data_IF_346887455683
#
_entry.id   IF_346887455683
#
_cell.length_a   1.000
_cell.length_b   1.000
_cell.length_c   1.000
_cell.angle_alpha   90.00
_cell.angle_beta   90.00
_cell.angle_gamma   90.00
#
_symmetry.space_group_name_H-M   'P 1'
#
loop_
_entity.id
_entity.type
_entity.pdbx_description
1 polymer ?
#
# COMPACT_ATOMS: atom_id res chain seq x y z
N UNK A 1 2.50 30.99 8.08
CA UNK A 1 3.67 31.24 9.42
C UNK A 1 5.08 31.75 8.02
N UNK A 2 5.55 32.87 8.29
CA UNK A 2 6.96 33.49 7.96
C UNK A 2 7.83 33.26 9.42
N UNK A 3 9.03 32.64 8.39
CA UNK A 3 9.78 32.08 9.89
C UNK A 3 10.90 32.75 9.50
N UNK A 4 11.27 33.82 10.71
CA UNK A 4 11.86 35.10 10.69
C UNK A 4 13.65 35.05 10.70
N UNK A 5 13.70 33.55 11.51
CA UNK A 5 15.21 33.78 11.95
C UNK A 5 15.72 32.07 11.66
N UNK A 6 17.14 31.86 11.92
CA UNK A 6 17.62 30.53 12.02
C UNK A 6 17.05 29.93 13.04
N UNK A 7 17.10 30.60 13.98
CA UNK A 7 16.44 30.39 15.75
C UNK A 7 15.30 30.02 15.28
N UNK A 8 14.49 30.34 15.43
CA UNK A 8 13.08 29.74 14.94
C UNK A 8 12.86 28.51 14.39
N UNK A 9 13.81 28.33 13.23
CA UNK A 9 13.87 27.19 12.70
C UNK A 9 14.68 25.93 13.46
N UNK A 10 15.85 26.38 14.22
CA UNK A 10 16.15 25.62 15.20
C UNK A 10 15.35 25.36 16.27
N UNK A 11 14.32 25.97 16.74
CA UNK A 11 13.18 25.48 17.53
C UNK A 11 12.42 24.75 17.24
N UNK A 12 11.75 24.39 15.78
CA UNK A 12 11.34 24.13 15.17
C UNK A 12 11.77 22.80 14.98
N UNK A 13 12.95 22.38 14.20
CA UNK A 13 13.85 20.87 14.18
C UNK A 13 14.09 20.49 15.08
N UNK A 14 14.32 21.66 16.66
CA UNK A 14 15.19 20.45 17.83
C UNK A 14 14.16 20.19 19.10
N UNK A 15 12.68 20.73 18.54
CA UNK A 15 11.67 19.56 18.95
C UNK A 15 11.78 18.22 18.68
N UNK A 16 12.80 17.05 19.38
CA UNK A 16 11.97 15.74 19.09
C UNK A 16 10.52 15.34 18.73
N UNK A 17 10.81 15.02 17.28
CA UNK A 17 9.58 14.84 17.08
C UNK A 17 9.42 13.13 17.50
N UNK A 18 8.61 12.94 18.46
CA UNK A 18 8.24 11.38 18.63
C UNK A 18 7.93 10.80 17.56
N UNK A 19 8.74 10.58 17.13
CA UNK A 19 8.39 8.95 16.01
C UNK A 19 7.61 7.93 16.36
N UNK A 20 7.00 8.01 17.38
CA UNK A 20 5.92 7.12 17.98
C UNK A 20 4.96 7.91 17.88
N UNK A 21 4.52 8.90 17.42
CA UNK A 21 3.15 9.77 17.28
C UNK A 21 3.05 10.40 15.68
N UNK A 22 3.65 9.86 15.44
CA UNK A 22 3.62 9.85 13.75
C UNK A 22 2.46 9.38 13.27
N UNK A 23 1.76 9.46 12.53
CA UNK A 23 1.02 8.80 11.56
C UNK A 23 1.50 7.90 11.01
N UNK A 24 1.48 6.70 10.69
CA UNK A 24 1.54 5.59 9.90
C UNK A 24 0.71 5.25 8.46
N UNK A 25 0.97 5.37 7.49
CA UNK A 25 -0.19 4.62 6.59
C UNK A 25 0.23 3.22 5.50
N UNK A 26 -0.10 2.73 5.18
CA UNK A 26 0.28 1.57 4.21
C UNK A 26 0.68 2.08 3.11
N UNK A 27 1.85 1.65 2.22
CA UNK A 27 2.05 1.90 1.19
C UNK A 27 2.57 0.51 0.10
N UNK A 28 2.73 0.48 -1.37
CA UNK A 28 3.30 -0.60 -1.67
C UNK A 28 4.39 0.01 -2.65
N UNK A 29 5.42 -0.91 -2.32
CA UNK A 29 6.43 -0.52 -3.03
C UNK A 29 6.91 -2.18 -3.82
N UNK A 30 7.34 -2.51 -5.24
CA UNK A 30 7.58 -2.67 -6.29
C UNK A 30 8.73 -2.66 -6.89
N UNK A 31 9.55 -3.45 -6.88
CA UNK A 31 11.14 -3.21 -7.53
C UNK A 31 10.66 -3.60 -9.01
N UNK A 32 11.48 -3.03 -10.11
CA UNK A 32 11.20 -2.67 -11.30
C UNK A 32 12.33 -4.35 -12.26
N UNK A 33 13.19 -4.06 -10.83
CA UNK A 33 14.51 -4.85 -11.94
C UNK A 33 15.16 -5.76 -10.88
N UNK A 34 15.93 -6.68 -10.94
CA UNK A 34 16.97 -7.59 -9.96
C UNK A 34 17.60 -6.77 -9.24
N UNK A 35 18.01 -5.39 -10.30
CA UNK A 35 18.89 -4.47 -9.42
C UNK A 35 18.17 -4.27 -8.46
N UNK A 36 17.67 -3.92 -8.23
CA UNK A 36 16.56 -3.01 -7.48
C UNK A 36 15.80 -3.41 -6.14
N UNK A 37 16.04 -5.12 -6.59
CA UNK A 37 15.43 -5.74 -5.08
C UNK A 37 16.49 -5.91 -3.76
N UNK A 38 17.76 -5.43 -4.15
CA UNK A 38 18.55 -5.14 -2.96
C UNK A 38 18.20 -4.02 -2.07
N UNK A 39 17.54 -2.78 -2.78
CA UNK A 39 16.99 -1.62 -2.03
C UNK A 39 15.86 -2.08 -1.63
N UNK A 40 15.03 -3.15 -1.98
CA UNK A 40 13.95 -3.19 -1.00
C UNK A 40 14.12 -3.66 -0.23
N UNK A 41 15.18 -4.67 -0.20
CA UNK A 41 15.27 -5.61 1.25
C UNK A 41 16.22 -4.92 2.61
N UNK A 42 17.05 -3.96 2.00
CA UNK A 42 17.55 -2.51 2.86
C UNK A 42 16.03 -1.91 3.50
N UNK A 43 15.45 -1.25 2.60
CA UNK A 43 14.16 -0.71 3.34
C UNK A 43 13.28 -1.46 4.47
N UNK A 44 13.41 -2.61 3.73
CA UNK A 44 12.68 -3.80 4.87
C UNK A 44 13.42 -4.29 6.30
N UNK A 45 14.76 -3.94 5.97
CA UNK A 45 15.42 -4.77 7.34
C UNK A 45 15.44 -3.48 8.25
N UNK A 46 15.86 -2.20 7.67
CA UNK A 46 15.93 -0.85 8.12
C UNK A 46 14.51 -0.43 8.88
N UNK A 47 13.28 -0.92 8.20
CA UNK A 47 12.21 -0.95 8.95
C UNK A 47 12.19 -1.52 10.07
N UNK A 48 12.94 -2.64 10.32
CA UNK A 48 12.64 -4.19 11.75
C UNK A 48 13.50 -3.84 12.42
N UNK A 49 14.63 -2.98 12.02
CA UNK A 49 16.22 -3.16 13.04
C UNK A 49 15.52 -1.76 13.63
N UNK A 50 15.56 -0.79 12.70
CA UNK A 50 16.06 0.92 13.19
C UNK A 50 14.54 1.68 13.10
N UNK A 51 13.78 1.19 12.80
CA UNK A 51 12.73 1.82 12.65
C UNK A 51 11.23 1.12 13.56
N UNK A 52 11.08 -0.02 13.95
CA UNK A 52 9.92 -0.77 14.57
C UNK A 52 9.61 -0.20 15.95
N UNK A 53 7.91 0.02 15.88
CA UNK A 53 7.47 0.84 16.59
C UNK A 53 5.98 0.11 16.40
N UNK A 54 5.71 -1.25 17.28
CA UNK A 54 4.40 -1.84 17.02
C UNK A 54 4.02 -2.76 15.70
N UNK A 55 5.04 -2.21 14.24
CA UNK A 55 4.95 -2.89 13.58
C UNK A 55 6.42 -1.98 12.93
N UNK A 56 6.82 -2.68 11.51
CA UNK A 56 8.05 -2.12 10.87
C UNK A 56 7.47 -0.57 10.59
N UNK A 57 8.43 0.27 10.24
CA UNK A 57 8.13 1.47 9.31
C UNK A 57 9.18 1.66 8.80
N UNK A 58 8.59 2.59 7.21
CA UNK A 58 9.90 2.95 6.11
C UNK A 58 8.55 5.14 6.79
N UNK A 59 10.70 5.57 6.66
CA UNK A 59 10.42 6.67 6.74
C UNK A 59 10.23 6.95 5.40
N UNK A 60 9.40 8.02 4.78
CA UNK A 60 9.44 9.14 4.07
C UNK A 60 10.72 9.41 3.04
N UNK A 61 11.10 10.18 3.79
CA UNK A 61 12.56 10.74 2.77
C UNK A 61 13.62 9.06 2.82
N UNK A 62 13.74 8.36 3.40
CA UNK A 62 14.66 7.48 3.20
C UNK A 62 14.13 6.29 2.11
N UNK A 63 12.55 5.85 1.79
CA UNK A 63 11.96 5.83 0.34
C UNK A 63 12.28 6.78 -1.11
N UNK A 64 12.41 8.06 -0.64
CA UNK A 64 12.94 8.88 -1.41
C UNK A 64 14.35 8.55 -1.82
N UNK A 65 15.00 8.77 -1.36
CA UNK A 65 16.78 8.44 -1.06
C UNK A 65 16.67 7.17 -2.02
N UNK A 66 15.94 5.73 -1.75
CA UNK A 66 16.08 4.95 -2.19
C UNK A 66 15.25 4.63 -3.45
N UNK A 67 14.81 5.44 -4.14
CA UNK A 67 13.25 5.26 -5.07
C UNK A 67 13.93 4.75 -6.75
N UNK A 68 14.63 5.02 -6.81
CA UNK A 68 15.05 4.69 -8.44
C UNK A 68 15.25 3.23 -8.60
N UNK A 69 14.27 2.99 -9.16
CA UNK A 69 13.83 1.75 -10.35
C UNK A 69 12.83 0.89 -8.92
N UNK A 70 12.20 1.96 -8.19
CA UNK A 70 11.05 1.18 -7.56
C UNK A 70 10.01 2.14 -7.98
N UNK A 71 8.56 0.92 -7.96
CA UNK A 71 7.28 2.11 -7.78
C UNK A 71 6.57 1.82 -6.63
N UNK A 72 5.99 3.18 -6.39
CA UNK A 72 5.26 3.54 -5.47
C UNK A 72 3.56 3.43 -5.42
N UNK A 73 3.37 3.10 -4.99
CA UNK A 73 1.39 3.06 -4.95
C UNK A 73 0.91 3.20 -3.66
N UNK A 74 -0.02 4.05 -3.91
CA UNK A 74 -0.94 4.44 -3.15
C UNK A 74 -1.72 4.06 -1.82
N UNK A 75 -1.84 2.26 -1.81
CA UNK A 75 -2.39 1.47 -0.75
C UNK A 75 -3.89 1.56 -0.86
N UNK A 76 -4.16 0.91 -0.10
CA UNK A 76 -6.17 0.67 0.23
C UNK A 76 -6.48 2.10 1.21
N UNK A 77 -7.46 1.43 1.27
CA UNK A 77 -8.27 2.79 2.67
C UNK A 77 -7.27 3.22 3.85
N UNK A 78 -5.92 2.39 4.41
CA UNK A 78 -5.04 2.64 5.48
C UNK A 78 -3.72 3.62 4.75
N UNK A 79 -3.88 3.72 3.00
CA UNK A 79 -3.20 4.66 2.38
C UNK A 79 -3.24 6.09 2.99
N UNK A 80 -2.22 6.28 2.60
CA UNK A 80 -2.29 8.46 2.86
C UNK A 80 -3.01 8.88 2.18
N UNK A 81 -3.80 8.66 0.48
CA UNK A 81 -4.03 9.62 0.20
C UNK A 81 -5.94 9.48 0.20
N UNK A 82 -6.29 8.12 0.84
CA UNK A 82 -7.12 7.64 1.04
C UNK A 82 -7.94 8.46 2.66
N UNK A 83 -6.56 8.04 3.44
CA UNK A 83 -6.56 9.10 4.77
C UNK A 83 -7.04 10.75 4.46
N UNK A 84 -6.24 11.00 3.42
CA UNK A 84 -6.42 12.62 3.21
C UNK A 84 -7.47 12.61 2.98
N UNK A 85 -8.71 12.13 1.60
CA UNK A 85 -9.59 12.78 1.65
C UNK A 85 -10.72 12.24 2.52
N UNK A 86 -10.35 11.23 3.56
CA UNK A 86 -11.52 11.20 4.66
C UNK A 86 -11.35 12.25 5.18
N UNK A 87 -9.77 12.74 5.82
CA UNK A 87 -9.60 13.54 6.84
C UNK A 87 -10.11 15.18 6.09
N UNK A 88 -10.34 14.92 5.19
CA UNK A 88 -11.06 16.59 4.93
C UNK A 88 -9.97 17.48 4.18
N UNK A 89 -9.27 16.71 3.33
CA UNK A 89 -7.78 17.37 3.33
C UNK A 89 -8.60 18.15 1.28
N UNK A 90 -8.12 19.38 1.29
CA UNK A 90 -8.45 20.35 -0.11
C UNK A 90 -7.77 19.26 -1.20
N UNK A 91 -8.57 19.24 -2.67
CA UNK A 91 -8.23 18.68 -3.73
C UNK A 91 -6.34 18.87 -4.21
N UNK A 92 -5.92 20.02 -3.76
CA UNK A 92 -4.60 20.30 -3.95
C UNK A 92 -3.82 19.67 -2.82
N UNK A 93 -4.71 19.96 -2.06
CA UNK A 93 -3.20 19.22 -0.88
C UNK A 93 -3.38 17.42 -1.11
N UNK A 94 -4.06 17.16 -1.36
CA UNK A 94 -4.35 15.62 -1.86
C UNK A 94 -3.72 15.34 -3.42
N UNK A 95 -3.85 16.10 -4.41
CA UNK A 95 -3.08 16.46 -5.37
C UNK A 95 -1.76 16.44 -5.14
N UNK A 96 -1.30 17.49 -4.25
CA UNK A 96 0.04 16.96 -3.40
C UNK A 96 0.74 15.82 -2.91
N UNK A 97 -0.13 15.24 -2.49
CA UNK A 97 0.36 13.92 -1.31
C UNK A 97 0.36 12.58 -2.55
N UNK A 98 -0.43 12.70 -3.63
CA UNK A 98 -0.86 11.70 -4.87
C UNK A 98 0.58 12.26 -5.76
N UNK A 99 1.37 12.83 -5.93
CA UNK A 99 2.42 13.19 -6.64
C UNK A 99 4.08 12.78 -6.07
N UNK A 100 3.35 11.83 -4.84
CA UNK A 100 4.97 11.21 -4.28
C UNK A 100 4.44 9.70 -5.07
N UNK A 101 3.27 9.39 -4.93
CA UNK A 101 3.43 8.31 -5.72
C UNK A 101 3.08 8.03 -7.02
N UNK A 102 3.33 7.12 -7.40
CA UNK A 102 3.55 6.51 -9.09
C UNK A 102 2.26 6.43 -9.81
N UNK A 103 1.47 5.68 -8.94
CA UNK A 103 -0.24 5.57 -8.68
C UNK A 103 -1.26 5.47 -8.10
N UNK A 104 -2.23 5.73 -8.02
CA UNK A 104 -3.47 5.74 -6.96
C UNK A 104 -3.78 4.37 -7.17
N UNK A 105 -4.95 3.95 -6.10
CA UNK A 105 -5.48 2.76 -5.71
C UNK A 105 -6.72 2.88 -5.03
N UNK A 106 -7.64 2.05 -5.58
CA UNK A 106 -9.01 2.23 -5.87
C UNK A 106 -9.66 0.27 -5.29
N UNK A 107 -10.33 0.18 -4.50
CA UNK A 107 -10.96 -1.01 -4.19
C UNK A 107 -12.44 -1.41 -4.54
N UNK A 108 -12.96 -2.33 -4.97
CA UNK A 108 -14.24 -2.95 -4.22
C UNK A 108 -14.80 -2.46 -3.27
N UNK A 109 -16.04 -1.37 -3.63
CA UNK A 109 -16.88 -1.15 -2.43
C UNK A 109 -16.87 -1.97 -1.25
N UNK A 110 -17.24 -3.18 -1.54
CA UNK A 110 -17.54 -4.24 -0.20
C UNK A 110 -16.19 -4.44 1.03
N UNK A 111 -14.94 -4.10 0.13
CA UNK A 111 -13.73 -4.05 0.94
C UNK A 111 -13.95 -2.97 2.12
N UNK A 112 -14.42 -2.09 1.91
CA UNK A 112 -14.59 -0.72 2.73
C UNK A 112 -15.83 -0.50 3.35
N UNK A 113 -16.97 -1.53 3.43
CA UNK A 113 -18.22 -1.53 4.32
C UNK A 113 -18.37 -1.18 5.41
N UNK A 114 -17.06 -1.17 6.10
CA UNK A 114 -16.96 -1.56 7.63
C UNK A 114 -16.92 0.05 8.39
N UNK A 115 -16.54 1.12 7.00
CA UNK A 115 -16.56 2.74 7.27
C UNK A 115 -17.47 2.65 7.56
N UNK A 116 -19.06 2.07 6.98
CA UNK A 116 -20.45 2.87 7.49
C UNK A 116 -20.70 2.38 8.35
N UNK A 117 -20.14 0.90 9.18
CA UNK A 117 -20.82 0.85 10.36
C UNK A 117 -19.97 1.73 11.48
N UNK A 118 -18.96 1.73 11.20
CA UNK A 118 -18.35 3.03 12.20
C UNK A 118 -18.59 4.61 12.39
N UNK A 119 -19.62 4.60 10.72
CA UNK A 119 -19.52 5.62 10.81
C UNK A 119 -18.77 6.84 10.17
N UNK A 120 -17.95 6.66 9.53
CA UNK A 120 -16.43 7.16 9.13
C UNK A 120 -16.70 7.76 8.00
N UNK A 121 -18.32 7.16 6.82
CA UNK A 121 -18.58 7.26 5.83
C UNK A 121 -20.01 6.79 6.42
N UNK A 122 -20.84 7.91 5.22
CA UNK A 122 -22.10 7.34 5.52
C UNK A 122 -22.95 6.17 4.66
N UNK A 123 -22.30 6.32 3.90
CA UNK A 123 -23.15 5.12 2.40
C UNK A 123 -22.36 4.26 1.80
N UNK A 124 -22.18 3.61 0.44
CA UNK A 124 -21.95 2.63 -0.36
C UNK A 124 -21.81 4.28 -1.38
N UNK A 125 -22.51 5.53 -1.84
CA UNK A 125 -22.52 5.96 -2.55
C UNK A 125 -21.88 6.98 -2.37
N UNK A 126 -21.41 7.48 -0.40
CA UNK A 126 -20.08 8.32 -0.27
C UNK A 126 -18.47 7.39 -0.41
N UNK A 127 -18.88 5.83 -0.33
CA UNK A 127 -17.85 5.50 -1.30
C UNK A 127 -17.19 5.07 -2.41
N UNK A 128 -18.49 5.14 -3.55
CA UNK A 128 -17.84 5.13 -4.79
C UNK A 128 -17.65 6.70 -4.90
N UNK A 129 -18.19 7.42 -4.55
CA UNK A 129 -17.56 9.48 -4.62
C UNK A 129 -16.41 9.28 -3.99
N UNK A 130 -15.44 8.81 -3.35
CA UNK A 130 -14.15 8.88 -2.64
C UNK A 130 -13.19 7.77 -3.72
N UNK A 131 -13.49 6.65 -4.67
CA UNK A 131 -12.99 6.22 -5.30
C UNK A 131 -13.19 7.30 -6.84
N UNK A 132 -14.15 8.02 -7.10
CA UNK A 132 -14.18 8.45 -8.18
C UNK A 132 -13.24 9.85 -7.78
N UNK A 133 -13.22 10.47 -6.42
CA UNK A 133 -12.39 11.45 -6.23
C UNK A 133 -10.95 10.97 -6.38
N UNK A 134 -11.13 9.73 -6.00
CA UNK A 134 -9.40 9.37 -6.36
C UNK A 134 -8.89 9.31 -7.70
N UNK A 135 -9.85 8.66 -8.69
CA UNK A 135 -9.54 8.11 -9.79
C UNK A 135 -9.32 10.26 -10.42
N UNK A 136 -9.97 11.23 -10.43
CA UNK A 136 -10.20 12.39 -11.18
C UNK A 136 -8.91 12.76 -10.51
N UNK A 137 -9.10 12.97 -9.23
CA UNK A 137 -7.05 13.91 -8.88
C UNK A 137 -6.30 13.15 -9.24
N UNK A 138 -6.12 11.95 -9.44
CA UNK A 138 -5.33 11.19 -10.26
C UNK A 138 -4.80 11.77 -11.98
N UNK A 139 -5.94 11.47 -12.31
CA UNK A 139 -6.11 11.98 -14.19
C UNK A 139 -5.75 13.44 -14.15
N UNK A 140 -5.91 14.44 -13.05
CA UNK A 140 -5.57 15.81 -13.24
C UNK A 140 -4.03 15.94 -13.52
N UNK A 141 -3.70 14.98 -12.49
CA UNK A 141 -2.39 15.48 -12.45
C UNK A 141 -1.28 14.16 -13.37
N UNK A 142 -1.62 13.26 -14.14
CA UNK A 142 -1.43 12.08 -15.14
C UNK A 142 -0.65 11.18 -14.26
N UNK A 143 -1.70 10.12 -13.02
CA UNK A 143 -0.99 9.65 -12.81
C UNK A 143 -2.29 8.22 -12.75
N UNK A 144 -1.79 7.10 -13.18
CA UNK A 144 -2.24 5.80 -12.98
C UNK A 144 -3.43 5.81 -11.86
N UNK A 145 -4.45 5.91 -11.85
CA UNK A 145 -5.51 4.55 -10.63
C UNK A 145 -5.64 3.19 -11.17
N UNK A 146 -5.51 2.28 -10.24
CA UNK A 146 -5.31 0.44 -10.75
C UNK A 146 -6.39 0.37 -9.68
N UNK A 147 -7.43 -0.79 -10.11
CA UNK A 147 -8.78 -1.11 -9.45
C UNK A 147 -7.54 -2.84 -8.98
N UNK A 148 -7.42 -2.69 -7.65
CA UNK A 148 -6.64 -3.81 -6.93
C UNK A 148 -7.76 -4.49 -5.62
N UNK A 149 -8.15 -5.85 -5.64
CA UNK A 149 -9.04 -6.40 -5.09
C UNK A 149 -8.70 -7.07 -3.86
N UNK A 150 -7.91 -6.85 -3.04
CA UNK A 150 -7.72 -7.37 -1.68
C UNK A 150 -7.57 -8.63 -1.41
N UNK A 151 -7.20 -9.69 -1.84
CA UNK A 151 -7.39 -11.37 -2.26
C UNK A 151 -6.58 -11.61 -0.66
N UNK A 152 -7.95 -11.82 0.05
CA UNK A 152 -7.21 -12.87 1.38
C UNK A 152 -7.90 -14.20 1.12
N UNK A 153 -9.02 -14.55 0.80
CA UNK A 153 -9.14 -16.19 0.12
C UNK A 153 -9.92 -16.49 -1.01
N UNK A 154 -9.75 -17.58 -1.45
CA UNK A 154 -10.15 -17.73 -2.79
C UNK A 154 -11.70 -18.03 -3.43
N UNK A 155 -12.38 -18.63 -2.88
CA UNK A 155 -13.95 -18.64 -2.53
C UNK A 155 -14.48 -17.41 -2.14
N UNK A 156 -16.15 -17.03 -2.03
CA UNK A 156 -16.54 -16.49 -1.27
C UNK A 156 -17.23 -17.15 -0.09
N UNK A 157 -17.07 -19.05 -0.40
CA UNK A 157 -17.34 -19.41 1.29
C UNK A 157 -16.35 -19.56 2.02
N UNK A 158 -14.94 -19.55 1.47
CA UNK A 158 -13.33 -19.61 2.35
C UNK A 158 -13.47 -18.81 3.19
N UNK A 159 -14.54 -17.46 3.33
CA UNK A 159 -14.84 -16.58 4.56
C UNK A 159 -14.51 -17.02 5.91
N UNK A 160 -15.78 -18.41 6.14
CA UNK A 160 -15.51 -18.95 6.91
C UNK A 160 -14.25 -19.20 7.96
N UNK A 161 -12.92 -19.83 6.47
CA UNK A 161 -11.74 -20.07 7.37
C UNK A 161 -11.28 -18.73 8.16
N UNK A 162 -11.09 -17.60 7.25
CA UNK A 162 -10.69 -16.71 7.56
C UNK A 162 -11.19 -15.63 9.00
N UNK A 163 -12.80 -16.34 9.13
CA UNK A 163 -12.90 -15.78 10.52
C UNK A 163 -12.47 -16.74 11.67
N UNK A 164 -12.40 -18.25 11.63
CA UNK A 164 -12.08 -18.90 12.32
C UNK A 164 -10.55 -18.43 12.94
N UNK A 165 -9.69 -18.24 11.76
CA UNK A 165 -8.53 -18.17 12.12
C UNK A 165 -8.54 -16.76 12.56
N UNK A 166 -9.14 -15.60 12.63
CA UNK A 166 -8.85 -14.51 12.81
C UNK A 166 -9.08 -14.38 14.18
N UNK A 167 -10.71 -15.20 14.79
CA UNK A 167 -11.11 -15.42 15.96
C UNK A 167 -9.97 -16.33 17.27
N UNK A 168 -9.34 -17.02 16.26
CA UNK A 168 -8.30 -17.83 17.36
C UNK A 168 -7.09 -16.61 17.37
N UNK A 169 -6.97 -15.89 16.68
CA UNK A 169 -5.86 -15.02 17.10
C UNK A 169 -6.46 -13.80 17.82
N UNK A 170 -7.72 -13.68 18.10
CA UNK A 170 -8.20 -12.47 19.22
C UNK A 170 -8.75 -11.64 18.33
N UNK A 171 -8.87 -11.28 17.09
CA UNK A 171 -9.52 -9.95 16.42
C UNK A 171 -10.67 -10.06 16.70
N UNK A 172 -11.53 -8.69 17.51
CA UNK A 172 -12.59 -8.72 17.87
C UNK A 172 -13.65 -8.72 16.44
N UNK A 173 -13.34 -8.02 15.75
CA UNK A 173 -14.05 -8.07 14.28
C UNK A 173 -13.94 -9.40 13.69
N UNK A 174 -13.90 -10.53 14.09
CA UNK A 174 -13.62 -11.64 13.04
C UNK A 174 -14.55 -12.13 12.24
N UNK A 175 -15.91 -11.76 12.89
CA UNK A 175 -17.34 -12.10 12.32
C UNK A 175 -17.56 -11.12 11.34
N UNK A 176 -16.97 -10.39 11.67
CA UNK A 176 -17.54 -8.60 10.51
C UNK A 176 -16.42 -8.72 8.95
N UNK A 177 -16.43 -9.98 8.41
CA UNK A 177 -15.59 -10.03 7.09
C UNK A 177 -15.90 -9.36 6.10
N UNK A 178 -15.12 -8.72 5.53
CA UNK A 178 -15.02 -8.22 4.14
C UNK A 178 -14.98 -8.97 3.24
N UNK A 179 -15.44 -8.77 1.94
CA UNK A 179 -15.36 -10.01 1.09
C UNK A 179 -14.40 -10.14 0.14
N UNK A 180 -13.17 -10.25 0.78
CA UNK A 180 -11.89 -10.31 0.33
C UNK A 180 -11.42 -11.71 -0.54
N UNK A 181 -12.55 -12.48 -1.80
CA UNK A 181 -12.19 -13.36 -2.00
C UNK A 181 -11.46 -12.91 -3.46
N UNK A 182 -10.43 -13.95 -4.41
CA UNK A 182 -10.46 -13.66 -5.49
C UNK A 182 -11.27 -13.40 -6.74
N UNK A 183 -11.68 -12.00 -7.21
CA UNK A 183 -12.18 -11.98 -8.49
C UNK A 183 -11.65 -11.86 -9.61
N UNK A 184 -12.40 -12.61 -10.72
CA UNK A 184 -12.28 -12.42 -12.08
C UNK A 184 -12.02 -11.21 -12.48
N UNK A 185 -11.22 -10.98 -13.90
CA UNK A 185 -11.81 -9.84 -14.56
C UNK A 185 -13.13 -8.95 -14.83
N UNK A 186 -14.07 -10.06 -15.20
CA UNK A 186 -15.55 -9.70 -15.54
C UNK A 186 -16.05 -9.20 -13.91
N UNK A 187 -15.72 -10.24 -13.14
CA UNK A 187 -16.21 -9.17 -11.63
C UNK A 187 -15.36 -8.63 -11.15
N UNK A 188 -14.18 -7.92 -11.28
CA UNK A 188 -14.00 -6.87 -10.96
C UNK A 188 -13.96 -5.38 -11.99
N UNK A 189 -14.77 -5.91 -13.19
CA UNK A 189 -15.77 -4.87 -14.15
C UNK A 189 -17.04 -4.29 -13.13
N UNK A 190 -17.77 -5.39 -13.39
CA UNK A 190 -19.21 -5.14 -12.40
C UNK A 190 -18.78 -4.29 -11.72
N UNK A 191 -17.79 -4.84 -10.08
CA UNK A 191 -17.78 -4.05 -8.87
C UNK A 191 -17.14 -2.18 -9.36
N UNK A 192 -16.72 -2.21 -10.31
CA UNK A 192 -16.64 -0.62 -11.16
C UNK A 192 -17.47 -0.26 -11.79
N UNK A 193 -18.36 -1.11 -12.41
CA UNK A 193 -18.97 -0.14 -13.24
C UNK A 193 -19.68 1.31 -13.45
N UNK A 194 -20.30 1.43 -11.91
CA UNK A 194 -20.38 2.47 -11.33
C UNK A 194 -19.43 4.04 -11.71
N UNK A 195 -18.53 4.02 -12.21
CA UNK A 195 -17.67 4.58 -13.03
C UNK A 195 -17.29 4.71 -14.47
N UNK A 196 -18.38 3.84 -15.06
CA UNK A 196 -18.83 3.88 -16.89
C UNK A 196 -17.72 2.89 -17.14
N UNK A 197 -18.03 2.31 -18.59
CA UNK A 197 -17.31 1.20 -19.04
C UNK A 197 -16.07 1.62 -19.46
N UNK A 198 -15.73 2.49 -19.89
CA UNK A 198 -14.18 3.07 -20.55
C UNK A 198 -13.38 2.67 -19.16
N UNK A 199 -13.82 3.81 -17.77
CA UNK A 199 -13.02 3.97 -17.17
C UNK A 199 -12.82 2.78 -16.18
N UNK A 200 -14.13 2.40 -16.08
CA UNK A 200 -13.96 0.35 -15.12
C UNK A 200 -13.10 -0.24 -15.89
N UNK A 201 -12.72 -0.08 -17.27
CA UNK A 201 -11.27 -0.85 -18.23
C UNK A 201 -10.21 -0.45 -18.17
N UNK A 202 -10.41 1.05 -18.27
CA UNK A 202 -9.23 1.45 -17.85
C UNK A 202 -8.38 1.40 -16.10
N UNK A 203 -8.96 1.15 -14.90
CA UNK A 203 -8.78 0.99 -13.46
C UNK A 203 -8.63 -0.50 -13.47
N UNK A 204 -9.40 -1.60 -14.16
CA UNK A 204 -8.94 -2.79 -14.19
C UNK A 204 -8.07 -3.15 -14.97
N UNK A 205 -8.47 -3.67 -16.24
CA UNK A 205 -7.27 -3.90 -16.97
C UNK A 205 -5.81 -3.31 -17.86
N UNK A 206 -6.58 -1.74 -18.19
CA UNK A 206 -5.22 -1.18 -18.93
C UNK A 206 -4.13 -0.93 -17.81
N UNK A 207 -4.61 -0.16 -16.85
CA UNK A 207 -3.70 0.73 -15.91
C UNK A 207 -2.42 -0.58 -15.22
N UNK A 208 -3.40 -1.68 -14.45
CA UNK A 208 -2.51 -2.88 -13.61
C UNK A 208 -1.64 -3.61 -14.56
N UNK A 209 -2.07 -3.66 -15.74
CA UNK A 209 -1.00 -4.42 -16.67
C UNK A 209 -0.14 -3.47 -17.82
N UNK A 210 -0.27 -2.23 -17.23
CA UNK A 210 0.47 -0.92 -17.47
C UNK A 210 2.08 -1.23 -16.26
N UNK A 211 1.16 -1.45 -14.77
CA UNK A 211 2.47 -1.27 -14.03
C UNK A 211 2.76 -3.05 -14.05
N UNK A 212 2.32 -3.74 -14.52
CA UNK A 212 3.03 -5.40 -14.53
C UNK A 212 3.75 -5.31 -15.56
N UNK A 213 3.66 -4.44 -16.81
CA UNK A 213 4.44 -4.42 -17.78
C UNK A 213 5.79 -4.24 -17.88
N UNK A 214 6.11 -3.11 -16.58
CA UNK A 214 7.12 -2.26 -15.92
C UNK A 214 8.02 -3.13 -15.31
N UNK A 215 7.73 -4.00 -14.94
CA UNK A 215 8.56 -4.78 -14.09
C UNK A 215 9.33 -6.23 -14.76
N UNK A 216 10.44 -6.78 -14.81
CA UNK A 216 10.63 -7.46 -15.21
C UNK A 216 10.48 -8.81 -15.24
N UNK A 217 10.05 -9.43 -16.15
CA UNK A 217 9.38 -10.74 -16.08
C UNK A 217 10.47 -11.99 -15.58
N UNK A 218 11.76 -11.72 -15.48
CA UNK A 218 13.19 -12.86 -14.85
C UNK A 218 13.13 -12.37 -13.30
N UNK A 219 12.71 -11.43 -12.56
CA UNK A 219 12.80 -11.00 -11.38
C UNK A 219 12.67 -12.18 -10.13
N UNK A 220 13.74 -12.25 -10.15
CA UNK A 220 13.84 -13.41 -8.84
C UNK A 220 13.39 -12.79 -7.44
N UNK A 221 12.99 -12.68 -6.15
CA UNK A 221 12.98 -12.64 -4.80
C UNK A 221 14.52 -13.30 -3.96
N UNK A 222 14.07 -14.43 -4.36
CA UNK A 222 14.68 -15.28 -3.87
C UNK A 222 16.05 -16.09 -4.90
N UNK A 223 17.30 -15.73 -4.96
CA UNK A 223 18.04 -16.76 -5.57
C UNK A 223 18.09 -18.05 -5.74
N UNK A 224 18.16 -18.77 -7.01
CA UNK A 224 18.69 -20.08 -7.10
C UNK A 224 19.51 -20.97 -6.00
N UNK A 225 20.81 -20.61 -6.05
CA UNK A 225 21.88 -20.85 -5.23
C UNK A 225 21.53 -20.45 -3.90
N UNK A 226 22.17 -21.62 -3.16
CA UNK A 226 21.88 -21.85 -1.01
C UNK A 226 23.32 -21.20 -0.92
N UNK A 227 23.03 -20.32 0.05
CA UNK A 227 23.92 -19.77 0.53
C UNK A 227 24.35 -20.46 2.50
N UNK A 228 25.14 -21.59 2.53
CA UNK A 228 25.04 -21.83 3.67
C UNK A 228 26.08 -21.48 4.27
N UNK A 229 25.63 -20.85 5.57
CA UNK A 229 26.43 -19.95 6.45
C UNK A 229 28.01 -20.86 6.82
N UNK A 230 29.18 -19.96 6.26
CA UNK A 230 30.51 -20.28 6.82
C UNK A 230 30.63 -20.21 7.88
N UNK A 231 30.77 -21.05 8.37
CA UNK A 231 31.42 -21.33 10.45
C UNK A 231 32.79 -21.55 10.08
N UNK A 232 33.55 -21.21 10.91
CA UNK A 232 35.13 -21.53 10.82
C UNK A 232 35.62 -22.98 11.34
N UNK A 233 35.76 -23.90 10.88
CA UNK A 233 36.00 -25.24 11.39
C UNK A 233 35.01 -26.24 11.15
N UNK A 234 34.01 -25.97 10.25
CA UNK A 234 32.81 -26.22 10.18
C UNK A 234 33.25 -27.79 8.89
N UNK A 235 33.76 -27.27 8.09
CA UNK A 235 34.29 -28.39 6.83
C UNK A 235 34.94 -29.03 7.53
N UNK A 236 35.86 -28.90 8.32
CA UNK A 236 36.93 -29.95 9.10
C UNK A 236 35.68 -31.37 9.28
N UNK A 237 34.78 -31.23 10.26
CA UNK A 237 33.96 -32.11 10.72
C UNK A 237 33.28 -32.91 9.85
N UNK A 238 33.13 -32.20 8.33
CA UNK A 238 32.47 -33.13 7.32
C UNK A 238 33.28 -34.14 6.64
N UNK A 239 34.63 -34.34 6.76
CA UNK A 239 35.72 -34.90 6.32
C UNK A 239 35.77 -36.61 7.00
N UNK A 240 34.73 -36.90 8.11
CA UNK A 240 35.30 -38.31 8.41
C UNK A 240 33.79 -39.30 7.83
#
# INVERSE_FOLDING_TARGET
MQIDTLAELNKIFLKKVDIKKLPTYHIIILAKTQAVIRNLYKLVSEAHIDNFFRRPRTKKSRLMEMREGLIIGGACEAGEIYRAIIGGKSDEEVKDIMRFYDYAEIQPIGNNAYMIEKGSVKDEDELKDINRKIYNLAKEINKPTVATCDVHFLDPHDEAFRRIIMAGQGFGDADNQAPLYLRTTEEMLKEFAYLGEEIAREVVIKNPNYIANSIDDNLKPIPDETYPPKIEGADDDTSL
#
